data_IF_245882047385
#
_entry.id   IF_245882047385
#
_cell.length_a   1.000
_cell.length_b   1.000
_cell.length_c   1.000
_cell.angle_alpha   90.00
_cell.angle_beta   90.00
_cell.angle_gamma   90.00
#
_symmetry.space_group_name_H-M   'P 1'
#
loop_
_entity.id
_entity.type
_entity.pdbx_description
1 polymer ?
#
# COMPACT_ATOMS: atom_id res chain seq x y z
N UNK A 1 -5.08 10.17 12.63
CA UNK A 1 -5.35 9.89 11.00
C UNK A 1 -6.18 10.84 10.55
N UNK A 2 -6.06 11.41 9.55
CA UNK A 2 -6.93 12.33 8.95
C UNK A 2 -8.39 11.47 8.21
N UNK A 3 -9.61 12.14 7.47
CA UNK A 3 -10.95 11.39 7.11
C UNK A 3 -10.31 10.43 5.51
N UNK A 4 -9.42 11.28 5.31
CA UNK A 4 -9.49 11.15 3.89
C UNK A 4 -8.19 9.45 3.36
N UNK A 5 -6.99 9.68 4.78
CA UNK A 5 -6.85 7.89 4.78
C UNK A 5 -7.57 6.91 4.93
N UNK A 6 -8.55 7.24 5.99
CA UNK A 6 -9.53 5.54 5.99
C UNK A 6 -10.10 5.84 4.82
N UNK A 7 -10.78 6.39 4.27
CA UNK A 7 -11.01 6.57 2.61
C UNK A 7 -10.14 5.99 1.42
N UNK A 8 -8.53 6.20 1.50
CA UNK A 8 -7.62 5.67 0.95
C UNK A 8 -7.78 3.92 1.40
N UNK A 9 -7.27 3.32 2.45
CA UNK A 9 -7.39 2.19 2.83
C UNK A 9 -8.72 1.55 2.77
N UNK A 10 -9.91 1.56 2.52
CA UNK A 10 -10.79 1.19 2.59
C UNK A 10 -10.87 0.62 1.22
N UNK A 11 -10.67 1.87 -0.12
CA UNK A 11 -10.79 1.64 -1.35
C UNK A 11 -9.09 0.63 -2.16
N UNK A 12 -8.01 0.83 -1.33
CA UNK A 12 -6.41 0.04 -1.47
C UNK A 12 -7.23 -1.32 -0.79
N UNK A 13 -8.04 -1.73 0.02
CA UNK A 13 -8.19 -2.99 0.30
C UNK A 13 -9.34 -3.16 -0.74
N UNK A 14 -10.27 -3.12 -0.85
CA UNK A 14 -10.90 -3.15 -2.46
C UNK A 14 -10.28 -3.53 -3.55
N UNK A 15 -9.34 -2.37 -3.92
CA UNK A 15 -8.64 -2.53 -4.86
C UNK A 15 -7.78 -3.97 -4.59
N UNK A 16 -7.26 -4.20 -3.88
CA UNK A 16 -6.29 -5.90 -3.61
C UNK A 16 -7.36 -6.67 -3.96
N UNK A 17 -8.55 -6.91 -3.26
CA UNK A 17 -9.78 -7.73 -4.13
C UNK A 17 -9.69 -8.09 -5.02
N UNK A 18 -10.36 -7.11 -6.28
CA UNK A 18 -10.19 -7.03 -7.25
C UNK A 18 -9.06 -7.35 -8.34
N UNK A 19 -7.89 -7.09 -7.66
CA UNK A 19 -6.35 -7.78 -8.41
C UNK A 19 -6.23 -9.46 -7.65
N UNK A 20 -6.33 -9.86 -6.69
CA UNK A 20 -6.63 -11.06 -6.43
C UNK A 20 -7.53 -11.38 -7.30
N UNK A 21 -8.88 -10.94 -7.34
CA UNK A 21 -9.97 -11.56 -8.46
C UNK A 21 -9.32 -11.93 -9.22
N UNK A 22 -8.27 -11.05 -10.09
CA UNK A 22 -8.14 -11.35 -11.79
C UNK A 22 -7.23 -12.33 -11.69
N UNK A 23 -6.26 -12.79 -11.03
CA UNK A 23 -5.38 -13.74 -10.09
C UNK A 23 -5.77 -14.96 -9.85
N UNK A 24 -7.33 -14.90 -9.91
CA UNK A 24 -7.84 -16.26 -9.58
C UNK A 24 -7.92 -16.73 -8.45
N UNK A 25 -7.24 -15.81 -7.24
CA UNK A 25 -7.27 -16.78 -5.68
C UNK A 25 -8.43 -17.05 -5.02
N UNK A 26 -7.97 -17.68 -4.16
CA UNK A 26 -9.71 -18.40 -3.32
C UNK A 26 -10.15 -17.10 -2.66
N UNK A 27 -11.15 -17.61 -2.09
CA UNK A 27 -12.10 -16.53 -1.31
C UNK A 27 -11.28 -16.20 0.01
N UNK A 28 -10.43 -17.31 0.69
CA UNK A 28 -10.07 -17.09 1.86
C UNK A 28 -8.59 -16.02 1.44
N UNK A 29 -8.30 -16.54 0.53
CA UNK A 29 -6.99 -15.26 0.17
C UNK A 29 -7.13 -13.82 -0.18
N UNK A 30 -8.58 -13.60 -1.23
CA UNK A 30 -9.17 -12.38 -1.30
C UNK A 30 -9.36 -11.67 0.52
N UNK A 31 -10.27 -12.13 1.14
CA UNK A 31 -10.53 -11.88 2.53
C UNK A 31 -9.13 -11.18 3.69
N UNK A 32 -7.74 -12.00 3.07
CA UNK A 32 -6.43 -11.94 3.67
C UNK A 32 -6.14 -10.62 2.89
N UNK A 33 -5.90 -10.05 1.18
CA UNK A 33 -5.92 -9.39 0.45
C UNK A 33 -6.44 -7.78 1.17
N UNK A 34 -8.29 -8.08 1.73
CA UNK A 34 -8.65 -7.12 2.44
C UNK A 34 -8.00 -6.59 3.51
N UNK A 35 -7.74 -7.31 4.71
CA UNK A 35 -7.61 -7.74 5.42
C UNK A 35 -6.28 -6.62 5.92
N UNK A 36 -5.25 -6.99 5.13
CA UNK A 36 -3.60 -6.39 4.62
C UNK A 36 -3.99 -5.06 4.13
N UNK A 37 -5.22 -4.77 2.85
CA UNK A 37 -5.32 -3.43 2.22
C UNK A 37 -5.65 -2.38 3.54
N UNK A 38 -6.77 -2.70 4.30
CA UNK A 38 -7.49 -2.16 5.79
C UNK A 38 -6.14 -1.37 6.20
N UNK A 39 -5.47 -2.29 6.59
CA UNK A 39 -4.33 -2.10 7.56
C UNK A 39 -3.37 -1.50 7.73
N UNK A 40 -2.77 -1.47 6.18
CA UNK A 40 -1.57 -0.98 5.80
C UNK A 40 -0.84 0.22 5.56
N UNK A 41 -1.47 1.14 6.37
CA UNK A 41 -1.74 2.42 6.75
C UNK A 41 -1.75 2.36 8.22
N UNK A 42 -2.43 2.11 8.93
CA UNK A 42 -2.61 1.86 10.59
C UNK A 42 -1.37 2.66 11.14
N UNK A 43 -0.33 2.70 10.64
CA UNK A 43 1.07 3.17 10.85
C UNK A 43 0.87 4.91 11.32
N UNK A 44 -0.29 5.18 10.43
CA UNK A 44 -0.06 7.22 10.21
C UNK A 44 -0.51 7.54 11.56
N UNK A 45 -1.60 6.88 12.11
CA UNK A 45 -2.03 6.98 13.54
C UNK A 45 -1.27 7.38 14.10
N UNK A 46 0.37 6.44 14.27
CA UNK A 46 0.95 6.98 15.63
C UNK A 46 2.48 7.58 15.01
N UNK A 47 2.41 8.71 13.95
CA UNK A 47 3.80 9.32 13.43
C UNK A 47 3.06 11.33 13.14
N UNK A 48 4.35 11.79 13.69
CA UNK A 48 3.43 13.38 13.73
C UNK A 48 3.36 13.63 11.86
N UNK A 49 4.66 12.73 10.97
CA UNK A 49 4.83 13.49 9.78
C UNK A 49 4.77 12.62 8.44
N UNK A 50 3.96 10.87 8.72
CA UNK A 50 3.64 9.97 7.90
C UNK A 50 5.18 9.37 7.91
N UNK A 51 6.19 9.58 8.40
CA UNK A 51 7.63 8.77 8.20
C UNK A 51 8.07 7.79 9.01
N UNK A 52 7.97 6.55 8.30
CA UNK A 52 8.04 5.35 8.92
C UNK A 52 6.82 4.58 8.95
N UNK A 53 5.71 5.43 8.76
CA UNK A 53 4.15 4.64 9.07
C UNK A 53 4.29 3.07 8.53
N UNK A 54 4.71 2.80 7.91
CA UNK A 54 5.42 1.11 7.23
C UNK A 54 5.61 0.29 8.22
N UNK A 55 6.41 0.80 9.04
CA UNK A 55 7.44 0.15 10.03
C UNK A 55 6.92 0.11 11.49
N UNK A 56 6.03 1.36 11.65
CA UNK A 56 5.44 1.60 13.10
C UNK A 56 3.84 0.77 13.22
N UNK A 57 3.46 0.38 11.43
CA UNK A 57 2.49 -0.42 11.46
C UNK A 57 2.54 -1.96 11.67
N UNK A 58 3.80 -1.86 10.84
CA UNK A 58 4.09 -3.49 10.76
C UNK A 58 4.73 -3.88 12.01
N UNK A 59 5.40 -3.11 12.75
CA UNK A 59 5.57 -3.56 14.46
C UNK A 59 4.24 -3.52 15.74
N UNK A 60 3.18 -2.64 14.87
CA UNK A 60 2.26 -2.50 16.00
C UNK A 60 1.60 -4.22 16.00
N UNK A 61 1.08 -4.08 14.21
CA UNK A 61 0.61 -5.66 13.56
C UNK A 61 1.24 -6.60 14.36
N UNK A 62 2.61 -6.70 13.90
CA UNK A 62 3.55 -8.01 14.50
C UNK A 62 3.32 -8.22 16.41
N UNK A 63 3.17 -7.26 16.80
CA UNK A 63 2.81 -7.04 18.54
C UNK A 63 1.75 -7.88 18.64
N UNK A 64 1.04 -7.64 18.02
CA UNK A 64 -0.75 -8.11 18.19
C UNK A 64 -1.19 -9.52 17.64
N UNK A 65 0.28 -9.98 17.17
CA UNK A 65 -0.47 -11.53 15.90
C UNK A 65 0.03 -11.86 14.96
N UNK A 66 -0.65 -10.26 14.49
CA UNK A 66 -0.70 -10.24 13.25
C UNK A 66 -0.40 -10.88 11.98
N UNK A 67 -0.21 -12.32 11.36
CA UNK A 67 0.19 -13.07 10.60
C UNK A 67 1.08 -12.39 9.96
N UNK A 68 0.19 -11.07 8.97
CA UNK A 68 0.67 -10.69 7.68
C UNK A 68 1.29 -9.41 7.79
N UNK A 69 1.78 -9.32 9.27
CA UNK A 69 2.44 -7.76 9.38
C UNK A 69 3.51 -7.30 8.47
N UNK A 70 4.50 -8.21 8.18
CA UNK A 70 5.63 -8.32 7.05
C UNK A 70 5.00 -7.75 5.37
N UNK A 71 3.99 -7.78 5.11
CA UNK A 71 3.19 -6.99 4.02
C UNK A 71 3.21 -5.67 4.39
N UNK A 72 2.45 -5.36 5.71
CA UNK A 72 2.32 -4.08 6.06
C UNK A 72 4.10 -3.02 6.42
N UNK A 73 4.85 -4.16 6.87
CA UNK A 73 6.53 -3.51 7.19
C UNK A 73 7.06 -2.77 6.15
N UNK A 74 7.31 -3.90 4.96
CA UNK A 74 7.72 -4.25 3.78
C UNK A 74 6.97 -3.17 2.40
N UNK A 75 5.50 -2.67 2.53
CA UNK A 75 5.26 -2.09 1.34
C UNK A 75 5.95 -0.72 1.14
N UNK A 76 6.00 -0.31 -0.05
CA UNK A 76 6.07 1.34 -0.32
C UNK A 76 7.88 1.15 -0.61
N UNK A 77 8.45 -0.39 0.21
CA UNK A 77 10.06 -0.39 -0.60
C UNK A 77 10.27 -1.16 -1.34
N UNK A 78 11.67 -0.33 -2.42
CA UNK A 78 12.47 -1.12 -3.28
C UNK A 78 13.25 -1.98 -3.09
N UNK A 79 14.28 -2.55 -1.96
CA UNK A 79 15.09 -2.63 -1.71
C UNK A 79 14.57 -3.90 -0.45
N UNK A 80 14.35 -4.55 -0.89
CA UNK A 80 13.61 -5.46 0.55
C UNK A 80 13.80 -6.75 -0.13
N UNK A 81 14.24 -7.89 0.51
CA UNK A 81 14.53 -9.25 0.14
C UNK A 81 13.06 -9.96 0.83
N UNK A 82 12.40 -9.20 1.51
CA UNK A 82 11.17 -9.84 1.73
C UNK A 82 10.18 -9.94 0.47
N UNK A 83 9.62 -10.78 -0.24
CA UNK A 83 8.65 -10.54 -1.03
C UNK A 83 7.32 -11.88 -0.75
N UNK A 84 6.28 -11.33 -1.35
CA UNK A 84 5.09 -12.03 -0.97
C UNK A 84 4.41 -11.47 -1.94
N UNK A 85 3.42 -12.76 -2.47
CA UNK A 85 2.17 -12.12 -3.74
C UNK A 85 1.49 -11.30 -2.65
N UNK A 86 0.60 -11.05 -1.83
CA UNK A 86 0.40 -10.30 -0.83
C UNK A 86 1.03 -8.83 -0.76
N UNK A 87 2.20 -8.45 -0.57
CA UNK A 87 2.99 -7.11 -0.96
C UNK A 87 3.08 -6.90 -2.36
N UNK A 88 2.93 -7.80 -3.55
CA UNK A 88 2.94 -7.31 -4.64
C UNK A 88 1.49 -6.65 -5.17
N UNK A 89 0.36 -7.35 -4.43
CA UNK A 89 -0.69 -6.99 -4.59
C UNK A 89 -1.15 -5.73 -3.95
N UNK A 90 -0.60 -5.63 -2.39
CA UNK A 90 -0.71 -4.22 -1.81
C UNK A 90 -0.04 -3.22 -2.42
N UNK A 91 1.21 -3.25 -2.83
CA UNK A 91 2.11 -2.36 -4.03
C UNK A 91 0.75 -2.21 -4.85
N UNK A 92 0.57 -3.12 -5.83
CA UNK A 92 -0.27 -3.01 -6.62
C UNK A 92 -1.11 -1.76 -6.62
N UNK A 93 -2.37 -2.30 -5.08
CA UNK A 93 -3.30 -1.32 -4.85
C UNK A 93 -3.32 -0.23 -4.21
N UNK A 94 -2.13 0.42 -3.67
CA UNK A 94 -1.60 1.59 -3.02
C UNK A 94 -1.32 2.34 -3.82
N UNK A 95 -0.09 1.89 -4.93
CA UNK A 95 -0.04 2.77 -6.69
C UNK A 95 -0.91 3.14 -7.13
N UNK A 96 -2.49 2.38 -7.12
CA UNK A 96 -3.54 3.01 -7.78
C UNK A 96 -5.03 3.27 -7.25
N UNK A 97 -4.68 3.66 -6.02
CA UNK A 97 -5.89 4.49 -5.15
C UNK A 97 -5.28 6.00 -4.61
N UNK A 98 -6.10 7.00 -4.83
CA UNK A 98 -5.27 8.36 -4.84
C UNK A 98 -5.90 8.41 -3.16
N UNK A 99 -5.60 9.66 -2.71
CA UNK A 99 -5.90 9.95 -1.13
C UNK A 99 -7.17 10.16 -0.68
N UNK A 100 -8.25 10.25 -1.71
CA UNK A 100 -9.75 10.50 -1.71
C UNK A 100 -10.32 9.00 -1.95
N UNK A 101 -9.28 7.90 -1.94
CA UNK A 101 -9.88 6.73 -1.92
C UNK A 101 -10.62 6.32 -3.63
N UNK A 102 -10.07 7.02 -4.46
CA UNK A 102 -10.52 6.95 -6.26
C UNK A 102 -9.34 5.84 -6.73
N UNK A 103 -10.26 5.05 -7.49
CA UNK A 103 -9.13 3.77 -8.47
C UNK A 103 -8.63 5.16 -9.86
N UNK A 104 -7.71 5.46 -9.43
CA UNK A 104 -6.86 6.62 -10.64
C UNK A 104 -5.92 5.91 -11.67
N UNK A 105 -5.70 4.64 -10.89
CA UNK A 105 -4.31 3.89 -11.57
C UNK A 105 -2.98 4.56 -11.73
N UNK A 106 -2.04 3.98 -12.07
CA UNK A 106 -0.76 4.05 -11.92
C UNK A 106 -0.07 5.68 -12.22
N UNK A 107 -0.40 6.11 -13.60
CA UNK A 107 0.09 7.31 -14.04
C UNK A 107 -0.31 8.67 -13.25
N UNK A 108 -1.75 8.51 -13.41
CA UNK A 108 -2.55 9.73 -11.85
C UNK A 108 -2.17 9.48 -11.00
N UNK A 109 -1.88 8.60 -10.27
CA UNK A 109 -1.36 8.40 -8.53
C UNK A 109 0.22 9.11 -8.59
N UNK A 110 0.85 8.62 -9.51
CA UNK A 110 2.01 9.12 -9.62
C UNK A 110 1.95 10.90 -9.76
N UNK A 111 1.22 11.41 -10.94
CA UNK A 111 0.82 12.49 -10.61
C UNK A 111 0.13 13.68 -9.24
N UNK A 112 -0.45 12.65 -8.73
CA UNK A 112 -1.16 13.44 -7.23
C UNK A 112 0.06 13.11 -6.01
N UNK A 113 0.63 11.81 -6.41
CA UNK A 113 2.61 12.09 -5.54
C UNK A 113 3.28 12.91 -5.83
N UNK A 114 3.66 13.32 -7.43
CA UNK A 114 4.01 14.55 -7.62
C UNK A 114 3.90 15.92 -7.00
N UNK A 115 2.48 16.49 -7.06
CA UNK A 115 1.80 17.46 -6.75
C UNK A 115 2.16 17.96 -5.08
N UNK A 116 2.02 16.72 -4.49
CA UNK A 116 2.54 16.67 -3.26
C UNK A 116 3.85 16.86 -2.54
N UNK A 117 4.37 16.28 -3.31
CA UNK A 117 5.90 15.91 -2.91
C UNK A 117 7.15 16.76 -3.58
N UNK A 118 6.75 17.39 -4.98
CA UNK A 118 7.77 17.47 -6.38
C UNK A 118 8.64 16.05 -6.38
N UNK A 119 8.90 16.11 -7.77
CA UNK A 119 9.45 14.95 -9.33
C UNK A 119 10.69 14.72 -8.03
N UNK A 120 11.27 15.84 -7.64
CA UNK A 120 12.68 15.55 -6.78
C UNK A 120 12.65 14.75 -5.83
N UNK A 121 11.59 14.88 -4.80
CA UNK A 121 11.31 14.29 -3.71
C UNK A 121 11.64 12.41 -3.53
N UNK A 122 12.35 12.58 -2.72
CA UNK A 122 12.63 11.12 -2.44
C UNK A 122 11.55 10.30 -2.36
N UNK A 123 10.10 10.46 -2.27
CA UNK A 123 8.73 10.17 -2.01
C UNK A 123 8.55 9.49 -3.48
N UNK A 124 8.62 10.52 -4.38
CA UNK A 124 7.95 10.36 -5.10
C UNK A 124 9.13 9.51 -6.58
N UNK A 125 10.82 9.61 -6.45
CA UNK A 125 11.39 8.93 -6.96
C UNK A 125 10.97 7.07 -6.46
N UNK A 126 11.16 7.19 -5.50
CA UNK A 126 10.57 5.56 -4.48
C UNK A 126 9.30 5.11 -5.37
N UNK A 127 8.38 6.04 -5.24
CA UNK A 127 7.12 5.35 -5.88
C UNK A 127 7.16 5.35 -7.51
N UNK A 128 8.25 6.12 -8.19
CA UNK A 128 8.01 5.90 -9.40
C UNK A 128 8.85 4.57 -10.41
N UNK A 129 10.34 4.35 -9.25
CA UNK A 129 10.70 3.08 -9.43
C UNK A 129 9.40 1.87 -8.68
N UNK A 130 9.21 1.92 -8.04
CA UNK A 130 8.13 0.86 -7.77
C UNK A 130 7.07 0.56 -9.02
N UNK A 131 6.86 1.46 -8.85
CA UNK A 131 5.71 1.34 -10.96
C UNK A 131 6.15 1.23 -11.60
N UNK A 132 7.16 1.25 -11.90
CA UNK A 132 8.22 0.44 -13.17
C UNK A 132 8.40 -0.95 -12.70
N UNK A 133 8.54 -1.43 -11.35
CA UNK A 133 9.01 -2.95 -11.58
C UNK A 133 7.63 -3.42 -11.45
N UNK A 134 6.55 -2.90 -11.33
CA UNK A 134 5.14 -3.68 -10.50
C UNK A 134 4.70 -3.68 -12.52
N UNK A 135 4.74 -3.14 -12.91
CA UNK A 135 4.80 -2.56 -14.70
C UNK A 135 5.38 -4.16 -15.44
N UNK A 136 6.32 -3.99 -14.91
CA UNK A 136 6.48 -5.87 -15.53
C UNK A 136 6.06 -7.02 -15.29
N UNK A 137 5.65 -7.39 -14.39
CA UNK A 137 4.46 -8.18 -13.61
C UNK A 137 3.11 -8.42 -14.63
#
# INVERSE_FOLDING_TARGET
MDKYRLEHSIAVARKMVEIAEKMNLTESERKICFLIGYNHDIGYEFTENGINHNKIGGELLRKSGFKYWKEIYYHGENDTEFTSKYLNILNQADMQVDCYGNDVGYDKRLEDIENRYSKESKIYRKCYDLVKKLKEY
#
